data_IF_611888535575
#
_entry.id   IF_611888535575
#
_cell.length_a   1.000
_cell.length_b   1.000
_cell.length_c   1.000
_cell.angle_alpha   90.00
_cell.angle_beta   90.00
_cell.angle_gamma   90.00
#
_symmetry.space_group_name_H-M   'P 1'
#
loop_
_entity.id
_entity.type
_entity.pdbx_description
1 polymer ?
#
# COMPACT_ATOMS: atom_id res chain seq x y z
N UNK A 1 11.78 23.85 -1.00
CA UNK A 1 10.59 24.73 -0.54
C UNK A 1 9.47 23.54 -0.29
N UNK A 2 8.90 24.14 1.48
CA UNK A 2 8.83 23.28 2.23
C UNK A 2 7.47 22.75 1.51
N UNK A 3 6.91 21.78 2.54
CA UNK A 3 5.43 20.90 2.14
C UNK A 3 4.41 22.03 2.33
N UNK A 4 3.53 22.29 1.23
CA UNK A 4 2.36 23.22 1.25
C UNK A 4 1.43 23.27 3.11
N UNK A 5 1.62 24.62 3.71
CA UNK A 5 1.38 24.01 4.67
C UNK A 5 -0.15 24.80 4.96
N UNK A 6 -1.20 24.07 4.65
CA UNK A 6 -2.65 24.30 4.77
C UNK A 6 -3.19 24.34 6.06
N UNK A 7 -3.65 25.29 6.83
CA UNK A 7 -4.50 25.60 7.95
C UNK A 7 -5.52 26.05 8.14
N UNK A 8 -6.08 24.59 8.37
CA UNK A 8 -8.02 24.98 8.34
C UNK A 8 -8.30 25.52 6.32
N UNK A 9 -7.56 24.65 5.58
CA UNK A 9 -7.89 25.09 4.01
C UNK A 9 -7.45 26.64 3.54
N UNK A 10 -6.49 27.46 4.63
CA UNK A 10 -5.92 28.82 4.01
C UNK A 10 -4.35 27.89 3.59
N UNK A 11 -4.10 28.66 2.35
CA UNK A 11 -2.35 28.75 2.23
C UNK A 11 -1.83 29.65 2.92
N UNK A 12 -0.86 29.32 3.80
CA UNK A 12 -0.25 30.19 4.93
C UNK A 12 0.86 30.58 4.13
N UNK A 13 1.43 30.10 2.99
CA UNK A 13 2.54 30.38 2.59
C UNK A 13 2.79 31.48 1.71
N UNK A 14 1.91 32.13 1.19
CA UNK A 14 1.70 33.68 0.46
C UNK A 14 1.87 34.51 1.51
N UNK A 15 1.15 34.55 2.49
CA UNK A 15 1.38 35.55 3.29
C UNK A 15 2.66 35.73 4.31
N UNK A 16 3.14 34.75 4.48
CA UNK A 16 4.73 34.72 4.75
C UNK A 16 5.56 34.98 4.21
N UNK A 17 6.08 34.64 2.78
CA UNK A 17 6.97 35.34 1.89
C UNK A 17 7.32 36.56 2.50
N UNK A 18 8.65 36.47 2.33
CA UNK A 18 9.26 37.87 2.90
C UNK A 18 9.26 38.72 4.29
N UNK A 19 8.74 37.91 5.07
CA UNK A 19 8.56 38.23 6.60
C UNK A 19 9.20 37.76 7.47
N UNK A 20 9.59 38.78 8.61
CA UNK A 20 10.79 38.05 9.72
C UNK A 20 10.13 37.74 10.90
N UNK A 21 11.14 37.32 11.42
CA UNK A 21 10.71 36.67 13.13
C UNK A 21 10.28 37.82 13.85
N UNK A 22 8.90 38.17 14.66
CA UNK A 22 8.21 38.87 15.45
C UNK A 22 7.33 39.34 14.42
N UNK A 23 7.42 39.37 13.31
CA UNK A 23 6.27 39.92 12.77
C UNK A 23 4.58 39.31 12.86
N UNK A 24 3.67 40.22 13.02
CA UNK A 24 2.54 39.76 12.86
C UNK A 24 1.74 39.84 11.45
N UNK A 25 0.93 38.89 11.09
CA UNK A 25 -0.05 38.51 9.95
C UNK A 25 -1.23 38.86 10.02
N UNK A 26 -1.99 39.35 9.77
CA UNK A 26 -3.64 39.44 9.65
C UNK A 26 -4.05 38.51 8.27
N UNK A 27 -4.68 37.30 8.18
CA UNK A 27 -5.29 36.46 7.18
C UNK A 27 -6.60 36.84 7.59
N UNK A 28 -7.54 37.75 6.43
CA UNK A 28 -8.69 37.16 6.14
C UNK A 28 -9.20 36.63 5.76
N UNK A 29 -10.14 35.60 5.92
CA UNK A 29 -11.02 34.19 5.48
C UNK A 29 -12.45 34.18 5.81
N UNK A 30 -13.09 34.38 4.24
CA UNK A 30 -14.46 33.93 4.49
C UNK A 30 -14.57 32.50 3.85
N UNK A 31 -15.35 31.89 5.20
CA UNK A 31 -15.94 30.21 4.70
C UNK A 31 -17.63 30.55 4.05
N UNK A 32 -18.02 29.26 2.91
CA UNK A 32 -18.80 29.33 2.78
C UNK A 32 -19.86 28.68 4.05
N UNK A 33 -21.32 29.12 3.26
CA UNK A 33 -22.07 28.48 4.34
C UNK A 33 -22.15 26.72 4.17
N UNK A 34 -21.90 26.13 3.16
CA UNK A 34 -21.93 25.03 3.26
C UNK A 34 -20.25 24.29 4.02
N UNK A 35 -19.65 25.19 4.52
CA UNK A 35 -18.64 24.56 4.94
C UNK A 35 -18.77 23.07 6.06
N UNK A 36 -17.87 22.23 6.11
CA UNK A 36 -17.94 21.22 7.12
C UNK A 36 -18.11 21.34 8.66
N UNK A 37 -17.13 22.51 9.15
CA UNK A 37 -17.44 22.86 10.49
C UNK A 37 -17.92 23.70 10.62
N UNK A 38 -19.60 23.83 11.03
CA UNK A 38 -20.32 25.08 11.68
C UNK A 38 -19.96 25.72 12.79
N UNK A 39 -18.96 25.96 12.90
CA UNK A 39 -18.29 27.11 14.00
C UNK A 39 -17.91 28.33 13.14
N UNK A 40 -17.64 27.81 11.80
CA UNK A 40 -16.87 28.77 10.98
C UNK A 40 -17.64 29.10 9.24
N UNK A 41 -18.63 28.08 9.31
CA UNK A 41 -19.89 28.34 8.53
C UNK A 41 -20.68 29.10 8.19
N UNK A 42 -20.22 29.94 6.76
CA UNK A 42 -20.82 31.01 6.95
C UNK A 42 -20.10 32.47 7.57
N UNK A 43 -19.13 32.50 8.06
CA UNK A 43 -18.49 33.68 8.68
C UNK A 43 -17.48 34.11 7.94
N UNK A 44 -17.05 35.59 7.87
CA UNK A 44 -15.74 36.08 7.80
C UNK A 44 -14.68 35.65 9.52
N UNK A 45 -13.49 35.36 9.14
CA UNK A 45 -12.73 35.11 10.35
C UNK A 45 -11.49 35.50 10.09
N UNK A 46 -11.12 36.53 10.79
CA UNK A 46 -9.18 37.17 10.80
C UNK A 46 -8.06 36.18 11.40
N UNK A 47 -7.57 35.58 10.41
CA UNK A 47 -6.07 34.98 11.25
C UNK A 47 -5.13 35.64 11.65
N UNK A 48 -5.11 35.49 12.51
CA UNK A 48 -3.56 36.26 13.48
C UNK A 48 -2.19 35.85 13.81
N UNK A 49 -1.60 35.81 12.63
CA UNK A 49 -0.42 34.56 13.03
C UNK A 49 1.01 35.61 13.73
N UNK A 50 1.81 35.33 14.46
CA UNK A 50 3.38 35.84 14.70
C UNK A 50 4.09 34.74 14.33
N UNK A 51 4.72 35.22 13.76
CA UNK A 51 6.06 34.68 13.06
C UNK A 51 7.46 34.81 14.33
N UNK A 52 7.32 33.10 15.10
CA UNK A 52 8.54 33.00 16.46
C UNK A 52 9.70 33.12 15.70
N UNK A 53 10.03 32.30 14.29
CA UNK A 53 11.48 32.22 14.12
C UNK A 53 11.31 32.06 11.97
N UNK A 54 12.18 32.50 11.86
CA UNK A 54 12.51 31.96 10.58
C UNK A 54 14.00 31.22 10.29
N UNK A 55 13.70 29.96 10.37
CA UNK A 55 15.06 29.12 9.98
C UNK A 55 15.43 28.67 8.48
N UNK A 56 16.62 29.61 7.67
CA UNK A 56 17.19 29.02 6.60
C UNK A 56 17.72 27.14 6.99
N UNK A 57 17.32 26.46 6.20
CA UNK A 57 17.80 24.72 5.64
C UNK A 57 19.07 25.23 5.08
N UNK A 58 20.08 24.68 5.95
CA UNK A 58 21.52 24.96 5.43
C UNK A 58 21.52 22.86 4.72
N UNK A 59 22.05 22.65 3.57
CA UNK A 59 22.12 21.35 3.09
C UNK A 59 23.52 21.22 3.06
N UNK A 60 24.01 20.24 3.46
CA UNK A 60 25.60 19.72 3.11
C UNK A 60 26.12 19.95 1.74
N UNK A 61 27.21 20.06 1.95
CA UNK A 61 27.84 19.54 0.01
C UNK A 61 27.46 18.03 -0.25
N UNK A 62 27.08 17.76 -1.56
CA UNK A 62 27.18 16.39 -1.89
C UNK A 62 28.51 16.09 -2.48
N UNK A 63 29.45 15.89 -1.05
CA UNK A 63 30.23 15.16 -1.26
C UNK A 63 31.12 13.94 -0.62
N UNK A 64 32.23 13.19 -0.22
CA UNK A 64 32.54 11.73 0.15
C UNK A 64 32.00 11.68 1.73
N UNK A 65 32.16 12.73 2.62
CA UNK A 65 31.90 13.24 3.82
C UNK A 65 30.38 13.38 4.13
N UNK A 66 29.47 13.54 3.14
CA UNK A 66 28.02 13.10 2.68
C UNK A 66 27.41 11.97 3.03
N UNK A 67 28.52 11.13 2.05
CA UNK A 67 28.31 9.41 1.96
C UNK A 67 28.45 8.94 3.08
N UNK A 68 29.28 9.29 3.60
CA UNK A 68 29.62 8.95 5.03
C UNK A 68 28.71 8.68 6.35
N UNK A 69 28.21 10.18 6.42
CA UNK A 69 27.26 10.29 7.05
C UNK A 69 25.83 9.95 6.55
N UNK A 70 25.46 9.26 5.40
CA UNK A 70 24.63 8.74 4.98
C UNK A 70 24.57 6.49 5.33
N UNK A 71 25.55 6.42 5.64
CA UNK A 71 26.21 4.82 5.83
C UNK A 71 27.39 4.71 5.36
N UNK A 72 27.74 3.07 5.70
CA UNK A 72 29.18 3.04 5.61
C UNK A 72 29.66 3.16 3.49
N UNK A 73 29.48 3.97 3.40
CA UNK A 73 29.76 4.08 2.52
C UNK A 73 31.26 4.95 2.29
N UNK A 74 32.18 5.15 1.67
CA UNK A 74 33.84 5.30 1.51
C UNK A 74 33.97 6.05 0.54
N UNK A 75 32.87 6.57 -0.51
CA UNK A 75 32.83 8.02 -1.38
C UNK A 75 31.08 8.28 -1.97
N UNK A 76 30.75 9.25 -2.36
CA UNK A 76 29.68 9.71 -2.66
C UNK A 76 29.37 8.93 -4.32
N UNK A 77 30.96 8.42 -5.29
CA UNK A 77 30.45 7.52 -6.25
C UNK A 77 29.95 6.40 -5.77
N UNK A 78 30.51 5.50 -4.86
CA UNK A 78 29.86 4.81 -3.92
C UNK A 78 28.38 4.58 -3.95
N UNK A 79 27.96 5.61 -2.95
CA UNK A 79 26.82 5.83 -2.81
C UNK A 79 25.35 5.88 -3.93
N UNK A 80 26.00 6.46 -4.95
CA UNK A 80 24.94 6.72 -5.77
C UNK A 80 25.14 5.33 -6.85
N UNK A 81 26.26 4.96 -7.14
CA UNK A 81 26.38 3.16 -7.90
C UNK A 81 25.19 2.45 -7.12
N UNK A 82 25.42 2.38 -5.66
CA UNK A 82 24.57 1.64 -4.77
C UNK A 82 23.00 1.88 -4.81
N UNK A 83 22.71 3.22 -4.88
CA UNK A 83 21.60 3.61 -4.83
C UNK A 83 21.24 3.72 -6.41
N UNK A 84 21.67 3.58 -7.71
CA UNK A 84 21.75 3.05 -8.50
C UNK A 84 20.82 1.87 -8.79
N UNK A 85 22.14 1.03 -8.58
CA UNK A 85 21.92 -0.56 -8.33
C UNK A 85 20.11 -0.81 -7.89
N UNK A 86 20.13 -0.63 -6.37
CA UNK A 86 18.57 -0.59 -5.83
C UNK A 86 17.70 -0.03 -6.84
N UNK A 87 17.36 0.98 -7.59
CA UNK A 87 16.80 1.77 -8.20
C UNK A 87 16.54 1.10 -9.58
N UNK A 88 17.37 0.22 -9.83
CA UNK A 88 17.17 -0.63 -11.29
C UNK A 88 16.82 -2.20 -10.80
N UNK A 89 16.72 -2.41 -9.85
CA UNK A 89 16.41 -3.54 -9.17
C UNK A 89 14.86 -3.24 -8.61
N UNK A 90 14.57 -2.34 -8.13
CA UNK A 90 13.13 -2.18 -8.06
C UNK A 90 12.36 -1.68 -8.91
N UNK A 91 13.07 -0.96 -9.98
CA UNK A 91 11.98 -1.01 -11.31
C UNK A 91 12.53 -1.86 -12.14
N UNK A 92 13.10 -3.14 -12.14
CA UNK A 92 12.92 -4.45 -12.68
C UNK A 92 11.39 -5.39 -12.47
N UNK A 93 11.83 -5.09 -10.94
CA UNK A 93 10.29 -5.72 -10.05
C UNK A 93 9.35 -5.10 -10.72
N UNK A 94 9.09 -3.89 -10.03
CA UNK A 94 7.71 -3.23 -11.07
C UNK A 94 7.09 -3.45 -12.03
N UNK A 95 8.68 -3.56 -13.19
CA UNK A 95 7.61 -3.70 -14.83
C UNK A 95 7.48 -5.38 -14.47
N UNK A 96 7.65 -6.00 -13.86
CA UNK A 96 7.80 -7.87 -13.72
C UNK A 96 6.45 -7.88 -13.14
N UNK A 97 6.39 -7.03 -11.92
CA UNK A 97 4.85 -7.31 -11.33
C UNK A 97 3.60 -7.07 -12.33
N UNK A 98 4.22 -5.60 -13.14
CA UNK A 98 2.90 -4.93 -14.02
C UNK A 98 3.04 -6.17 -15.24
N UNK A 99 3.66 -6.76 -15.82
CA UNK A 99 3.36 -7.66 -17.01
C UNK A 99 2.51 -9.28 -15.76
N UNK A 100 3.01 -9.54 -14.85
CA UNK A 100 2.35 -10.53 -14.32
C UNK A 100 0.58 -10.08 -14.06
N UNK A 101 0.53 -8.60 -13.26
CA UNK A 101 -0.59 -8.22 -13.37
C UNK A 101 -1.49 -8.12 -14.60
N UNK A 102 -0.76 -7.62 -15.87
CA UNK A 102 -1.45 -8.11 -16.72
C UNK A 102 -1.91 -9.39 -17.79
N UNK A 103 -0.67 -10.48 -17.74
CA UNK A 103 -1.08 -12.22 -17.85
C UNK A 103 -2.13 -12.22 -17.14
N UNK A 104 -2.17 -11.96 -15.92
CA UNK A 104 -3.00 -12.53 -15.26
C UNK A 104 -4.85 -12.17 -15.23
N UNK A 105 -4.70 -10.93 -15.73
CA UNK A 105 -6.34 -10.48 -16.53
C UNK A 105 -6.42 -10.89 -17.97
N UNK A 106 -5.80 -11.11 -18.71
CA UNK A 106 -5.94 -11.63 -19.87
C UNK A 106 -6.15 -13.10 -19.86
N UNK A 107 -5.62 -13.86 -18.91
CA UNK A 107 -6.26 -15.38 -18.68
C UNK A 107 -7.60 -15.50 -18.06
N UNK A 108 -7.94 -14.46 -17.11
CA UNK A 108 -8.92 -14.33 -16.58
C UNK A 108 -9.98 -13.63 -17.55
N UNK A 109 -9.48 -13.41 -18.86
CA UNK A 109 -10.48 -12.33 -19.75
C UNK A 109 -10.63 -14.02 -20.89
N UNK A 110 -9.70 -14.53 -20.90
CA UNK A 110 -9.51 -15.43 -22.47
C UNK A 110 -10.25 -16.86 -21.28
N UNK A 111 -10.26 -16.68 -19.84
CA UNK A 111 -11.16 -18.39 -19.92
C UNK A 111 -12.29 -17.96 -19.30
N UNK A 112 -13.28 -18.79 -19.85
CA UNK A 112 -14.91 -18.80 -19.56
C UNK A 112 -15.40 -19.76 -18.69
N UNK A 113 -15.65 -20.02 -17.39
CA UNK A 113 -15.98 -21.30 -16.50
C UNK A 113 -16.73 -20.79 -15.26
N UNK A 114 -18.11 -21.78 -14.83
CA UNK A 114 -18.89 -21.65 -14.09
C UNK A 114 -18.08 -21.48 -12.76
N UNK A 115 -18.26 -20.95 -11.88
CA UNK A 115 -17.62 -20.22 -10.52
C UNK A 115 -18.48 -21.13 -9.80
N UNK A 116 -17.65 -22.08 -8.57
CA UNK A 116 -18.54 -22.46 -7.69
C UNK A 116 -18.65 -21.56 -6.32
N UNK A 117 -20.18 -20.87 -6.50
CA UNK A 117 -20.76 -20.26 -5.35
C UNK A 117 -20.07 -20.36 -3.87
N UNK A 118 -19.44 -21.58 -3.31
CA UNK A 118 -18.92 -21.68 -2.01
C UNK A 118 -17.90 -21.00 -1.99
N UNK A 119 -16.99 -20.76 -3.09
CA UNK A 119 -15.80 -20.58 -2.82
C UNK A 119 -15.74 -18.82 -3.29
N UNK A 120 -16.83 -18.25 -3.99
CA UNK A 120 -16.77 -17.08 -4.15
C UNK A 120 -17.99 -16.27 -2.78
N UNK A 121 -18.59 -16.98 -2.22
CA UNK A 121 -18.95 -16.39 -0.84
C UNK A 121 -18.07 -16.64 0.39
N UNK A 122 -17.37 -17.37 0.69
CA UNK A 122 -16.27 -17.80 1.39
C UNK A 122 -14.87 -16.19 0.56
N UNK A 123 -14.73 -16.49 -0.58
CA UNK A 123 -13.77 -14.72 -0.79
C UNK A 123 -14.46 -13.72 -0.31
N UNK A 124 -16.09 -13.06 -0.28
CA UNK A 124 -16.24 -12.14 -0.38
C UNK A 124 -16.39 -11.85 1.15
N UNK A 125 -17.17 -13.12 2.23
CA UNK A 125 -16.91 -13.07 3.80
C UNK A 125 -15.11 -12.63 3.86
N UNK A 126 -14.33 -12.79 3.52
CA UNK A 126 -13.24 -12.42 3.68
C UNK A 126 -12.72 -10.88 3.55
N UNK A 127 -13.27 -10.42 2.37
CA UNK A 127 -13.19 -9.23 1.88
C UNK A 127 -13.93 -8.20 2.77
N UNK A 128 -15.13 -8.55 3.11
CA UNK A 128 -15.89 -8.23 4.15
C UNK A 128 -15.33 -7.84 5.42
N UNK A 129 -14.52 -8.94 5.65
CA UNK A 129 -13.73 -8.77 7.04
C UNK A 129 -12.64 -7.63 6.68
N UNK A 130 -11.67 -7.77 5.70
CA UNK A 130 -10.80 -6.95 5.64
C UNK A 130 -11.17 -5.29 5.57
N UNK A 131 -12.10 -5.10 4.93
CA UNK A 131 -12.83 -3.93 4.63
C UNK A 131 -12.99 -3.20 6.24
N UNK A 132 -13.58 -4.08 7.13
CA UNK A 132 -13.96 -3.55 8.37
C UNK A 132 -12.95 -3.76 9.68
N UNK A 133 -12.24 -4.83 9.34
CA UNK A 133 -10.41 -4.46 9.95
C UNK A 133 -9.95 -2.87 9.83
N UNK A 134 -9.63 -2.74 8.21
CA UNK A 134 -9.38 -1.48 7.86
C UNK A 134 -10.20 -0.47 8.26
N UNK A 135 -11.05 0.09 8.67
CA UNK A 135 -12.38 0.87 9.16
C UNK A 135 -11.80 0.95 10.82
N UNK A 136 -11.44 -0.35 11.54
CA UNK A 136 -11.25 0.00 12.69
C UNK A 136 -9.87 0.47 12.95
N UNK A 137 -8.76 0.32 11.90
CA UNK A 137 -7.92 0.92 12.80
C UNK A 137 -7.64 2.32 11.57
N UNK A 138 -8.29 2.73 10.72
CA UNK A 138 -8.67 4.25 10.62
C UNK A 138 -8.84 5.66 11.17
N UNK A 139 -9.81 4.54 12.81
CA UNK A 139 -10.24 5.69 13.77
C UNK A 139 -10.28 5.38 14.95
N UNK A 140 -8.79 6.07 15.16
CA UNK A 140 -8.16 6.05 16.73
C UNK A 140 -8.56 6.36 17.79
N UNK A 141 -9.59 7.50 17.77
CA UNK A 141 -10.56 7.72 18.73
C UNK A 141 -11.54 7.76 18.53
N UNK A 142 -12.76 7.13 17.80
CA UNK A 142 -14.04 6.56 18.26
C UNK A 142 -13.99 5.34 17.19
N UNK A 143 -14.17 4.41 17.56
CA UNK A 143 -14.47 2.97 17.06
C UNK A 143 -15.85 2.83 16.48
N UNK A 144 -15.92 2.91 15.15
CA UNK A 144 -17.77 3.25 14.51
C UNK A 144 -18.11 2.18 14.73
N UNK A 145 -19.56 1.91 15.25
CA UNK A 145 -20.86 0.92 15.02
C UNK A 145 -20.34 0.09 14.62
N UNK A 146 -20.57 -1.22 14.70
CA UNK A 146 -20.77 -2.21 13.87
C UNK A 146 -21.31 -2.50 12.27
N UNK A 147 -21.30 -2.52 11.74
CA UNK A 147 -22.45 -2.60 10.89
C UNK A 147 -23.51 -2.81 10.16
N UNK A 148 -24.64 -2.33 9.80
CA UNK A 148 -26.01 -2.77 10.29
C UNK A 148 -26.00 -4.00 9.20
N UNK A 149 -27.20 -4.95 8.91
CA UNK A 149 -27.43 -5.88 7.83
C UNK A 149 -27.61 -5.21 6.41
N UNK A 150 -27.93 -4.01 6.19
CA UNK A 150 -28.29 -3.25 5.14
C UNK A 150 -26.73 -2.89 4.42
N UNK A 151 -25.89 -2.57 5.46
CA UNK A 151 -24.13 -2.28 5.05
C UNK A 151 -23.69 -3.03 4.63
N UNK A 152 -23.71 -3.92 5.24
CA UNK A 152 -22.93 -5.78 5.18
C UNK A 152 -23.68 -6.13 3.83
N UNK A 153 -24.90 -5.72 3.35
CA UNK A 153 -25.43 -6.38 1.85
C UNK A 153 -24.49 -5.36 0.90
N UNK A 154 -24.73 -4.29 0.77
CA UNK A 154 -24.22 -2.78 0.23
C UNK A 154 -22.46 -3.79 -0.02
N UNK A 155 -21.57 -3.54 1.06
CA UNK A 155 -20.31 -4.28 0.89
C UNK A 155 -20.23 -5.24 -0.36
N UNK A 156 -20.78 -6.33 -0.02
CA UNK A 156 -21.12 -7.67 -0.44
C UNK A 156 -21.23 -7.61 -2.07
N UNK A 157 -22.31 -6.54 -2.22
CA UNK A 157 -22.88 -6.30 -3.69
C UNK A 157 -21.82 -5.95 -4.75
N UNK A 158 -21.18 -4.70 -3.82
CA UNK A 158 -20.02 -3.72 -4.37
C UNK A 158 -18.87 -4.97 -5.13
N UNK A 159 -18.73 -5.68 -4.11
CA UNK A 159 -17.18 -6.39 -3.85
C UNK A 159 -17.56 -7.76 -4.93
N UNK A 160 -18.93 -8.43 -5.36
CA UNK A 160 -18.73 -9.47 -5.99
C UNK A 160 -18.14 -9.77 -7.08
N UNK A 161 -17.81 -8.65 -8.12
CA UNK A 161 -17.21 -8.76 -8.93
C UNK A 161 -15.59 -8.96 -9.11
N UNK A 162 -15.18 -7.83 -8.09
CA UNK A 162 -13.89 -8.32 -7.28
C UNK A 162 -13.72 -10.01 -6.46
N UNK A 163 -14.67 -10.43 -5.90
CA UNK A 163 -14.60 -12.08 -5.05
C UNK A 163 -14.54 -12.66 -6.55
N UNK A 164 -15.97 -12.66 -7.70
CA UNK A 164 -15.23 -13.51 -8.43
C UNK A 164 -13.61 -13.81 -9.28
N UNK A 165 -13.32 -12.40 -9.51
CA UNK A 165 -12.33 -11.93 -10.01
C UNK A 165 -11.13 -12.71 -9.69
N UNK A 166 -11.32 -12.90 -8.17
CA UNK A 166 -10.06 -13.67 -7.29
C UNK A 166 -10.00 -15.26 -7.38
N UNK A 167 -11.38 -15.59 -7.00
CA UNK A 167 -11.80 -16.89 -7.34
C UNK A 167 -11.54 -17.77 -8.70
N UNK A 168 -11.45 -16.97 -9.88
CA UNK A 168 -11.21 -17.04 -10.91
C UNK A 168 -10.11 -17.77 -11.20
N UNK A 169 -9.18 -16.28 -10.69
CA UNK A 169 -7.44 -16.51 -11.21
C UNK A 169 -7.30 -17.60 -10.03
N UNK A 170 -7.61 -17.75 -8.84
CA UNK A 170 -6.64 -19.02 -8.01
C UNK A 170 -7.48 -20.07 -8.92
N UNK A 171 -8.62 -20.13 -9.11
CA UNK A 171 -9.11 -21.83 -9.59
C UNK A 171 -8.05 -22.00 -11.62
N UNK A 172 -7.78 -20.89 -12.21
CA UNK A 172 -6.65 -20.93 -12.93
C UNK A 172 -5.43 -20.91 -12.88
N UNK A 173 -4.87 -20.50 -11.99
CA UNK A 173 -3.65 -20.46 -10.94
C UNK A 173 -2.96 -22.11 -10.31
N UNK A 174 -4.29 -22.46 -9.96
CA UNK A 174 -4.36 -23.91 -9.43
C UNK A 174 -3.88 -24.77 -10.62
N UNK A 175 -5.42 -24.67 -11.62
CA UNK A 175 -4.91 -25.53 -12.92
C UNK A 175 -3.45 -25.05 -13.44
N UNK A 176 -2.84 -24.44 -13.85
CA UNK A 176 -1.72 -23.99 -14.02
C UNK A 176 -0.67 -24.58 -13.55
N UNK A 177 -0.67 -24.98 -11.91
CA UNK A 177 0.37 -25.85 -10.73
C UNK A 177 0.23 -26.59 -11.16
N UNK A 178 -1.21 -27.80 -11.15
CA UNK A 178 -1.28 -29.17 -11.38
C UNK A 178 -0.71 -29.36 -12.97
N UNK A 179 -0.74 -28.98 -14.03
CA UNK A 179 -0.63 -29.27 -14.81
C UNK A 179 1.37 -29.32 -15.34
N UNK A 180 1.62 -27.92 -14.42
CA UNK A 180 3.17 -27.81 -14.73
C UNK A 180 3.69 -28.96 -13.61
N UNK A 181 3.20 -29.29 -12.78
CA UNK A 181 3.47 -30.51 -11.36
C UNK A 181 4.40 -29.43 -10.61
N UNK A 182 3.97 -28.21 -10.01
CA UNK A 182 4.68 -27.29 -8.89
C UNK A 182 4.39 -27.85 -7.85
N UNK A 183 5.11 -27.70 -6.97
CA UNK A 183 5.41 -27.51 -5.69
C UNK A 183 5.53 -26.71 -4.98
N UNK A 184 4.70 -26.63 -3.60
CA UNK A 184 5.31 -25.95 -2.56
C UNK A 184 6.62 -26.47 -1.41
N UNK A 185 8.04 -26.04 -1.42
CA UNK A 185 9.04 -26.57 -0.86
C UNK A 185 9.27 -25.76 0.60
N UNK A 186 9.88 -26.82 1.31
CA UNK A 186 10.37 -25.84 2.63
C UNK A 186 11.43 -24.44 2.57
N UNK A 187 11.80 -24.69 1.61
CA UNK A 187 12.58 -23.15 1.15
C UNK A 187 11.64 -22.26 0.74
N UNK A 188 11.11 -22.44 -0.22
CA UNK A 188 9.73 -21.88 -0.51
C UNK A 188 9.02 -21.22 0.10
N UNK A 189 8.72 -21.89 1.58
CA UNK A 189 8.39 -21.65 3.12
C UNK A 189 8.91 -20.66 3.32
N UNK A 190 10.21 -20.72 3.64
CA UNK A 190 11.15 -20.34 4.64
C UNK A 190 11.50 -19.10 4.01
N UNK A 191 11.61 -18.82 2.68
CA UNK A 191 11.75 -17.71 2.01
C UNK A 191 10.69 -16.22 1.82
N UNK A 192 8.97 -16.92 1.67
CA UNK A 192 7.95 -16.26 1.68
C UNK A 192 8.09 -15.64 3.59
N UNK A 193 8.05 -16.71 4.29
CA UNK A 193 7.98 -15.64 5.66
C UNK A 193 9.09 -14.67 5.70
N UNK A 194 10.33 -15.13 5.61
CA UNK A 194 11.68 -13.80 5.37
C UNK A 194 10.79 -12.59 4.35
N UNK A 195 10.36 -12.88 3.65
CA UNK A 195 9.93 -11.74 2.65
C UNK A 195 8.66 -11.17 3.26
N UNK A 196 7.65 -11.59 3.93
CA UNK A 196 6.63 -11.10 4.70
C UNK A 196 7.08 -10.14 6.38
N UNK A 197 8.18 -10.68 6.65
CA UNK A 197 8.66 -10.60 7.91
C UNK A 197 9.60 -9.22 7.41
N UNK A 198 10.27 -8.90 6.71
CA UNK A 198 10.61 -7.74 6.11
C UNK A 198 9.79 -6.68 5.52
N UNK A 199 8.63 -6.93 4.85
CA UNK A 199 7.80 -6.21 4.28
C UNK A 199 6.46 -5.39 5.34
N UNK A 200 6.33 -6.39 6.10
CA UNK A 200 5.65 -5.36 7.83
C UNK A 200 6.29 -5.50 8.58
N UNK A 201 7.43 -5.34 8.61
CA UNK A 201 8.66 -4.77 9.57
C UNK A 201 8.78 -5.49 10.52
N UNK A 202 8.66 -6.81 11.23
CA UNK A 202 8.14 -8.04 12.24
C UNK A 202 9.62 -8.45 12.16
N UNK A 203 9.72 -8.81 13.72
CA UNK A 203 10.81 -10.08 13.41
C UNK A 203 9.88 -11.49 12.73
N UNK A 204 11.44 -12.12 12.24
CA UNK A 204 10.49 -13.53 11.78
C UNK A 204 10.23 -14.31 13.18
N UNK A 205 10.41 -14.56 14.07
CA UNK A 205 9.57 -15.60 14.96
C UNK A 205 8.15 -15.05 15.19
N UNK A 206 8.20 -13.48 15.78
CA UNK A 206 6.84 -13.30 15.95
C UNK A 206 5.58 -13.84 14.48
N UNK A 207 6.37 -13.59 13.26
CA UNK A 207 5.40 -13.96 12.34
C UNK A 207 5.47 -15.46 12.20
N UNK A 208 6.08 -16.07 12.50
CA UNK A 208 5.92 -17.66 12.56
C UNK A 208 5.12 -18.12 13.56
N UNK A 209 4.96 -17.82 14.78
CA UNK A 209 3.88 -17.79 16.27
C UNK A 209 2.64 -16.99 15.36
N UNK A 210 2.23 -16.32 15.02
CA UNK A 210 1.10 -15.76 14.45
C UNK A 210 0.79 -16.58 13.34
N UNK A 211 1.68 -16.90 12.17
CA UNK A 211 1.01 -18.21 11.17
C UNK A 211 0.66 -19.03 12.09
N UNK A 212 1.67 -19.89 12.94
CA UNK A 212 1.32 -21.12 13.62
C UNK A 212 -0.03 -20.69 14.64
N UNK A 213 -0.39 -19.86 15.14
CA UNK A 213 -1.57 -19.71 15.82
C UNK A 213 -2.80 -19.66 15.46
N UNK A 214 -2.32 -19.13 14.13
CA UNK A 214 -4.00 -19.63 12.77
C UNK A 214 -4.04 -20.93 12.59
N UNK A 215 -3.30 -22.18 12.88
CA UNK A 215 -3.61 -23.19 12.48
C UNK A 215 -3.65 -23.84 11.43
N UNK A 216 -3.30 -24.63 11.18
CA UNK A 216 -3.52 -25.48 9.74
C UNK A 216 -4.16 -24.78 8.36
N UNK A 217 -5.05 -23.98 8.48
CA UNK A 217 -5.50 -23.02 7.70
C UNK A 217 -4.63 -21.76 7.29
N UNK A 218 -3.93 -21.40 8.48
CA UNK A 218 -2.91 -20.18 7.39
C UNK A 218 -1.88 -21.13 6.80
N UNK A 219 -1.31 -22.00 7.55
CA UNK A 219 -0.32 -22.79 6.55
C UNK A 219 -0.73 -23.40 5.32
N UNK A 220 -1.85 -23.78 4.82
CA UNK A 220 -2.43 -23.81 3.65
C UNK A 220 -2.75 -22.42 2.86
N UNK A 221 -3.44 -21.57 3.53
CA UNK A 221 -3.55 -20.10 2.69
C UNK A 221 -1.91 -19.95 2.13
N UNK A 222 -0.93 -20.05 3.00
CA UNK A 222 0.29 -19.05 2.73
C UNK A 222 0.89 -20.61 1.61
N UNK A 223 0.58 -21.77 1.62
CA UNK A 223 1.16 -22.56 0.29
C UNK A 223 0.28 -22.34 -0.88
N UNK A 224 -1.01 -22.32 -0.64
CA UNK A 224 -2.16 -21.52 -1.93
C UNK A 224 -1.08 -20.68 -2.85
N UNK A 225 -1.03 -19.81 -1.54
CA UNK A 225 -0.21 -18.13 -2.10
C UNK A 225 0.87 -18.39 -2.92
N UNK A 226 2.02 -19.46 -2.39
CA UNK A 226 3.05 -19.43 -3.10
C UNK A 226 2.96 -20.05 -4.66
N UNK A 227 2.07 -21.33 -4.29
CA UNK A 227 1.53 -22.30 -5.83
C UNK A 227 1.61 -21.38 -6.50
N UNK A 228 0.22 -20.26 -6.11
CA UNK A 228 -0.12 -19.54 -7.49
C UNK A 228 1.24 -18.52 -8.15
N UNK A 229 1.45 -18.24 -6.97
CA UNK A 229 2.87 -16.72 -7.15
C UNK A 229 4.13 -17.72 -8.18
N UNK A 230 4.46 -18.70 -7.90
CA UNK A 230 4.96 -20.19 -9.18
C UNK A 230 4.53 -20.14 -10.23
N UNK A 231 2.94 -20.12 -10.31
CA UNK A 231 2.58 -20.73 -11.39
C UNK A 231 2.20 -19.07 -12.58
N UNK A 232 2.01 -18.19 -11.48
CA UNK A 232 2.23 -16.84 -12.43
C UNK A 232 3.24 -17.12 -12.72
N UNK A 233 4.22 -17.38 -12.05
CA UNK A 233 5.34 -17.13 -12.49
C UNK A 233 6.57 -18.12 -14.07
N UNK A 234 5.87 -19.20 -14.10
CA UNK A 234 5.47 -19.90 -15.12
C UNK A 234 4.97 -19.19 -16.53
N UNK A 235 4.13 -18.66 -15.86
CA UNK A 235 3.32 -18.24 -17.77
C UNK A 235 4.59 -17.18 -17.84
N UNK A 236 4.81 -16.33 -16.89
CA UNK A 236 5.66 -15.16 -17.22
C UNK A 236 6.96 -15.53 -17.89
N UNK A 237 7.22 -16.52 -17.82
CA UNK A 237 8.71 -17.10 -18.18
C UNK A 237 7.96 -17.62 -19.61
N UNK A 238 7.42 -18.10 -19.91
CA UNK A 238 6.62 -19.06 -21.10
C UNK A 238 5.79 -17.81 -22.06
N UNK A 239 5.49 -16.64 -21.68
CA UNK A 239 5.04 -15.30 -22.35
C UNK A 239 5.82 -14.76 -22.86
N UNK A 240 5.52 -14.75 -24.51
CA UNK A 240 6.16 -13.66 -25.08
C UNK A 240 6.09 -12.42 -25.88
N UNK A 241 6.76 -11.14 -24.53
CA UNK A 241 6.52 -10.41 -24.52
C UNK A 241 6.87 -9.21 -26.29
N UNK A 242 6.02 -8.61 -26.39
CA UNK A 242 6.53 -7.84 -27.59
C UNK A 242 6.68 -6.15 -27.14
N UNK A 243 7.63 -6.04 -26.86
CA UNK A 243 7.61 -4.43 -26.98
C UNK A 243 7.48 -3.58 -28.11
#
# INVERSE_FOLDING_TARGET
>A
MGSKAALLGIEIDTHLIGRQAGDMVEIPQTYPVSHPDQRVAGKAVSFRLVIKGVKQKNLPTLDDEFAKDCGPYASLHELRDKLRGQMEKALKRDIEESYKDTLLKRLIETHHFDLPDTLVERELSTIVQQKLQARQRGNVTDSPPPPDAEELKKIREEHREDANRRVKAGLILEAIAEKESLSVTQDDLNNEVTRLATELRVPMADLVKMIQAGGQDSIEELRARILADKALDVVYRQAFIQG
#
